data_IF_138193323463
#
_entry.id   IF_138193323463
#
_cell.length_a   1.000
_cell.length_b   1.000
_cell.length_c   1.000
_cell.angle_alpha   90.00
_cell.angle_beta   90.00
_cell.angle_gamma   90.00
#
_symmetry.space_group_name_H-M   'P 1'
#
loop_
_entity.id
_entity.type
_entity.pdbx_description
1 polymer ?
#
# COMPACT_ATOMS: atom_id res chain seq x y z
N UNK A 1 -11.65 -17.65 3.73
CA UNK A 1 -12.69 -16.72 3.78
C UNK A 1 -13.60 -16.12 2.75
N UNK A 2 -14.82 -15.96 2.62
CA UNK A 2 -15.71 -15.55 1.62
C UNK A 2 -16.94 -14.65 1.42
N UNK A 3 -17.58 -13.73 0.23
CA UNK A 3 -17.86 -12.79 0.81
C UNK A 3 -19.02 -12.51 2.10
N UNK A 4 -19.30 -13.81 2.08
CA UNK A 4 -20.54 -13.38 3.32
C UNK A 4 -20.18 -13.08 4.75
N UNK A 5 -18.61 -13.56 4.79
CA UNK A 5 -18.11 -12.70 6.06
C UNK A 5 -17.03 -11.44 5.66
N UNK A 6 -17.58 -10.64 5.16
CA UNK A 6 -17.16 -9.94 4.74
C UNK A 6 -17.86 -8.59 5.71
N UNK A 7 -19.04 -8.51 5.64
CA UNK A 7 -19.39 -7.50 6.64
C UNK A 7 -19.20 -8.04 8.00
N UNK A 8 -18.98 -8.80 8.91
CA UNK A 8 -18.55 -9.46 9.82
C UNK A 8 -17.58 -9.26 10.06
N UNK A 9 -16.28 -9.26 8.82
CA UNK A 9 -15.06 -8.50 9.38
C UNK A 9 -15.20 -7.09 9.09
N UNK A 10 -15.91 -6.21 8.54
CA UNK A 10 -15.57 -4.70 8.39
C UNK A 10 -16.29 -3.87 9.93
N UNK A 11 -17.35 -5.14 10.21
CA UNK A 11 -17.42 -4.72 11.61
C UNK A 11 -16.79 -4.67 13.09
N UNK A 12 -16.07 -5.84 12.55
CA UNK A 12 -14.87 -6.04 13.75
C UNK A 12 -14.05 -4.81 13.18
N UNK A 13 -13.48 -4.96 12.52
CA UNK A 13 -12.21 -3.27 11.55
C UNK A 13 -12.57 -2.31 12.27
N UNK A 14 -13.94 -2.02 12.21
CA UNK A 14 -14.51 -0.18 12.60
C UNK A 14 -14.54 -0.58 13.72
N UNK A 15 -14.35 -1.25 14.89
CA UNK A 15 -14.43 -1.52 16.40
C UNK A 15 -13.16 -1.99 16.70
N UNK A 16 -12.17 -2.16 15.69
CA UNK A 16 -10.64 -2.53 16.60
C UNK A 16 -9.86 -0.84 16.00
N UNK A 17 -9.83 -0.46 16.62
CA UNK A 17 -8.48 1.04 16.89
C UNK A 17 -7.30 0.35 16.81
N UNK A 18 -6.19 -0.95 17.41
CA UNK A 18 -5.30 -0.84 17.34
C UNK A 18 -4.63 -2.01 16.58
N UNK A 19 -5.28 -2.44 15.88
CA UNK A 19 -5.13 -3.50 14.74
C UNK A 19 -3.88 -3.03 13.69
N UNK A 20 -2.89 -3.24 13.37
CA UNK A 20 -2.14 -2.67 12.77
C UNK A 20 -1.42 -3.35 10.87
N UNK A 21 -1.85 -4.57 11.54
CA UNK A 21 -1.66 -5.58 10.09
C UNK A 21 -2.61 -6.24 9.36
N UNK A 22 -2.96 -6.78 8.45
CA UNK A 22 -4.49 -7.26 8.25
C UNK A 22 -3.95 -8.13 7.21
N UNK A 23 -3.85 -9.55 6.78
CA UNK A 23 -3.58 -10.49 6.06
C UNK A 23 -4.71 -11.40 6.06
N UNK A 24 -5.15 -11.40 4.59
CA UNK A 24 -6.26 -11.99 3.84
C UNK A 24 -5.67 -12.71 2.52
N UNK A 25 -4.30 -13.17 2.37
CA UNK A 25 -3.94 -14.40 1.49
C UNK A 25 -4.69 -15.34 1.50
N UNK A 26 -4.75 -16.24 -0.12
CA UNK A 26 -4.94 -17.28 -0.26
C UNK A 26 -6.56 -16.95 0.31
N UNK A 27 -7.38 -16.37 -0.25
CA UNK A 27 -9.11 -16.21 0.05
C UNK A 27 -9.56 -16.32 -1.46
N UNK A 28 -10.77 -16.20 -1.26
CA UNK A 28 -11.89 -16.51 -2.35
C UNK A 28 -12.81 -15.40 -2.08
N UNK A 29 -12.23 -14.19 -1.68
CA UNK A 29 -12.87 -12.55 -2.19
C UNK A 29 -13.50 -11.84 -3.39
N UNK A 30 -14.49 -11.45 -3.44
CA UNK A 30 -14.56 -11.16 -4.60
C UNK A 30 -13.92 -9.64 -4.65
N UNK A 31 -13.45 -9.31 -5.76
CA UNK A 31 -13.33 -7.85 -5.86
C UNK A 31 -13.76 -6.62 -5.21
N UNK A 32 -15.81 -6.49 -5.60
CA UNK A 32 -16.23 -5.82 -4.65
C UNK A 32 -16.09 -5.71 -2.98
N UNK A 33 -15.92 -7.08 -2.70
CA UNK A 33 -16.02 -7.41 -0.94
C UNK A 33 -14.24 -6.76 -0.81
N UNK A 34 -13.25 -6.67 -1.50
CA UNK A 34 -12.30 -5.86 -1.13
C UNK A 34 -12.41 -4.52 -1.09
N UNK A 35 -12.59 -4.15 -1.90
CA UNK A 35 -13.49 -2.52 -1.95
C UNK A 35 -13.97 -2.04 -0.53
N UNK A 36 -14.86 -2.89 -0.06
CA UNK A 36 -15.71 -2.66 0.88
C UNK A 36 -15.09 -2.83 1.92
N UNK A 37 -13.87 -3.80 1.94
CA UNK A 37 -13.10 -3.99 3.38
C UNK A 37 -11.91 -2.56 3.17
N UNK A 38 -11.64 -2.38 2.30
CA UNK A 38 -10.90 -0.83 2.18
C UNK A 38 -11.40 0.35 2.18
N UNK A 39 -12.70 0.71 2.59
CA UNK A 39 -13.64 1.79 2.66
C UNK A 39 -13.78 1.68 3.93
N UNK A 40 -13.67 0.06 4.59
CA UNK A 40 -14.32 0.40 6.69
C UNK A 40 -12.73 1.10 7.20
N UNK A 41 -11.67 0.63 5.99
CA UNK A 41 -10.13 1.22 6.82
C UNK A 41 -9.83 2.34 6.54
N UNK A 42 -10.30 3.49 6.18
CA UNK A 42 -10.86 5.07 5.95
C UNK A 42 -11.51 5.46 7.07
N UNK A 43 -12.37 4.41 7.67
CA UNK A 43 -12.93 4.63 8.89
C UNK A 43 -11.99 4.62 10.24
N UNK A 44 -11.34 3.90 10.17
CA UNK A 44 -9.85 3.29 11.67
C UNK A 44 -8.96 3.91 11.69
N UNK A 45 -8.25 4.14 9.86
CA UNK A 45 -6.64 4.91 9.99
C UNK A 45 -5.73 3.99 10.90
N UNK A 46 -6.24 3.12 11.07
CA UNK A 46 -4.71 2.33 12.43
C UNK A 46 -3.98 1.21 11.33
N UNK A 47 -4.92 1.02 10.55
CA UNK A 47 -3.98 -0.41 9.96
C UNK A 47 -2.79 0.27 8.56
N UNK A 48 -1.47 -0.12 9.07
CA UNK A 48 -0.69 0.42 8.21
C UNK A 48 -0.03 -0.93 7.13
N UNK A 49 -0.37 -1.89 7.19
CA UNK A 49 -0.04 -3.14 6.29
C UNK A 49 -1.72 -3.97 5.88
N UNK A 50 -1.64 -3.94 4.66
CA UNK A 50 -2.89 -5.05 4.06
C UNK A 50 -1.98 -6.04 2.99
N UNK A 51 -2.35 -7.31 3.40
CA UNK A 51 -1.89 -8.42 2.56
C UNK A 51 -3.10 -9.14 1.67
N UNK A 52 -3.40 -9.16 0.77
CA UNK A 52 -4.65 -9.14 -0.46
C UNK A 52 -4.15 -10.57 -1.34
N UNK A 53 -2.83 -10.83 -1.52
CA UNK A 53 -2.32 -11.88 -1.97
C UNK A 53 -3.23 -12.99 -2.87
N UNK A 54 -2.88 -13.49 -3.84
CA UNK A 54 -3.23 -14.58 -4.51
C UNK A 54 -5.20 -15.49 -3.91
N UNK A 55 -5.52 -14.14 -4.15
CA UNK A 55 -7.06 -14.56 -4.19
C UNK A 55 -7.30 -15.35 -5.89
N UNK A 56 -8.41 -16.44 -5.80
CA UNK A 56 -9.07 -16.99 -6.65
C UNK A 56 -9.10 -15.91 -8.14
N UNK A 57 -9.72 -15.26 -7.92
CA UNK A 57 -10.10 -14.05 -9.18
C UNK A 57 -8.62 -12.92 -9.06
N UNK A 58 -7.90 -13.32 -9.56
CA UNK A 58 -6.67 -12.36 -9.57
C UNK A 58 -6.79 -11.25 -10.67
N UNK A 59 -7.72 -11.23 -11.84
CA UNK A 59 -8.80 -10.17 -12.21
C UNK A 59 -9.52 -9.44 -11.75
N UNK A 60 -8.93 -8.64 -10.78
CA UNK A 60 -9.74 -7.02 -9.85
C UNK A 60 -10.64 -6.74 -11.11
N UNK A 61 -10.11 -6.48 -12.16
CA UNK A 61 -11.06 -5.33 -13.41
C UNK A 61 -10.59 -3.79 -13.25
N UNK A 62 -10.69 -2.89 -14.04
CA UNK A 62 -10.10 -2.15 -14.51
C UNK A 62 -10.63 -0.70 -13.67
N UNK A 63 -11.88 -1.17 -13.60
CA UNK A 63 -12.88 0.04 -12.70
C UNK A 63 -12.51 -0.46 -11.48
N UNK A 64 -12.66 -1.51 -10.99
CA UNK A 64 -11.79 -1.68 -9.51
C UNK A 64 -11.18 -1.29 -8.78
N UNK A 65 -9.87 -1.26 -9.63
CA UNK A 65 -8.53 -1.08 -9.41
C UNK A 65 -8.70 0.38 -9.36
N UNK A 66 -9.07 0.87 -10.18
CA UNK A 66 -9.29 2.59 -10.12
C UNK A 66 -10.00 3.28 -9.04
N UNK A 67 -10.79 2.20 -8.50
CA UNK A 67 -11.61 2.75 -7.02
C UNK A 67 -10.86 2.49 -5.86
N UNK A 68 -10.45 1.18 -6.04
CA UNK A 68 -9.09 0.81 -4.98
C UNK A 68 -8.06 1.73 -5.14
N UNK A 69 -7.25 2.47 -5.81
CA UNK A 69 -6.49 3.56 -6.28
C UNK A 69 -6.98 4.96 -5.45
N UNK A 70 -8.00 4.99 -5.39
CA UNK A 70 -8.43 6.45 -4.83
C UNK A 70 -9.10 6.30 -3.79
N UNK A 71 -9.41 5.10 -2.91
CA UNK A 71 -9.17 4.73 -1.47
C UNK A 71 -8.04 4.68 -0.88
N UNK A 72 -6.84 4.32 -1.60
CA UNK A 72 -5.51 3.90 -1.08
C UNK A 72 -5.20 5.59 -1.16
N UNK A 73 -5.33 6.49 -2.18
CA UNK A 73 -4.79 8.23 -1.77
C UNK A 73 -5.81 8.45 -0.48
N UNK A 74 -6.43 8.30 -0.46
CA UNK A 74 -7.06 9.07 1.03
C UNK A 74 -6.75 8.36 2.18
N UNK A 75 -6.08 7.58 1.90
CA UNK A 75 -5.68 6.85 3.18
C UNK A 75 -4.11 7.24 3.59
N UNK A 76 -3.95 8.41 4.35
CA UNK A 76 -2.60 8.64 4.89
C UNK A 76 -1.41 7.49 5.91
N UNK A 77 -2.34 6.60 6.38
CA UNK A 77 -1.99 5.25 7.16
C UNK A 77 -1.10 4.30 6.72
N UNK A 78 -1.72 3.70 5.53
CA UNK A 78 -1.39 3.02 5.01
C UNK A 78 -0.06 3.10 4.35
N UNK A 79 0.67 2.08 4.20
CA UNK A 79 2.39 1.75 4.39
C UNK A 79 2.54 0.93 2.95
N UNK A 80 2.12 -0.40 3.44
CA UNK A 80 1.82 -1.43 2.55
C UNK A 80 0.61 -1.96 1.83
N UNK A 81 0.54 -2.40 0.49
CA UNK A 81 -0.30 -2.77 0.18
C UNK A 81 0.02 -3.83 -0.71
N UNK A 82 -0.57 -5.70 -0.01
CA UNK A 82 -0.26 -6.68 -1.17
C UNK A 82 -1.44 -7.23 -2.30
N UNK A 83 -1.56 -6.47 -2.81
CA UNK A 83 -2.54 -6.49 -3.32
C UNK A 83 -2.09 -6.70 -5.48
N UNK A 84 -1.88 -7.22 -6.09
CA UNK A 84 -1.69 -7.95 -7.83
C UNK A 84 -2.59 -6.45 -8.48
N UNK A 85 -2.13 -5.35 -9.10
CA UNK A 85 -3.05 -4.77 -10.21
C UNK A 85 -1.91 -4.83 -11.14
N UNK A 86 -3.01 -4.97 -12.36
CA UNK A 86 -2.73 -5.42 -14.05
C UNK A 86 -2.38 -3.78 -14.63
N UNK A 87 -2.92 -3.07 -13.67
CA UNK A 87 -2.96 -1.55 -14.38
C UNK A 87 -1.30 -1.04 -14.04
N UNK A 88 -0.55 -0.68 -15.18
CA UNK A 88 0.95 0.39 -14.68
C UNK A 88 0.37 1.52 -13.99
N UNK A 89 -1.07 2.23 -14.83
CA UNK A 89 -1.10 3.55 -14.05
C UNK A 89 -1.62 3.29 -12.52
N UNK A 90 -2.41 2.31 -11.94
CA UNK A 90 -3.01 1.95 -11.07
C UNK A 90 -1.63 1.71 -9.79
N UNK A 91 -0.84 0.96 -10.27
CA UNK A 91 0.46 0.39 -10.00
C UNK A 91 1.34 2.04 -9.39
N UNK A 92 1.42 2.67 -10.05
CA UNK A 92 2.21 3.83 -9.99
C UNK A 92 1.51 4.93 -9.18
N UNK A 93 0.48 5.05 -9.14
CA UNK A 93 -0.09 5.97 -8.32
C UNK A 93 -0.23 5.35 -6.82
N UNK A 94 -0.52 3.63 -6.70
CA UNK A 94 -0.61 3.60 -5.44
C UNK A 94 1.07 3.48 -4.78
N UNK A 95 1.72 3.28 -5.53
CA UNK A 95 3.27 2.86 -4.94
C UNK A 95 3.92 4.44 -4.77
N UNK A 96 3.39 5.70 -5.43
CA UNK A 96 4.21 6.88 -4.91
C UNK A 96 3.19 7.29 -4.03
N UNK A 97 2.43 6.97 -3.53
CA UNK A 97 1.08 7.22 -2.72
C UNK A 97 1.86 7.01 -0.82
N UNK A 98 2.31 5.42 -1.13
CA UNK A 98 2.66 4.64 -0.19
C UNK A 98 4.21 4.86 0.29
N UNK A 99 4.62 5.22 -1.21
CA UNK A 99 6.35 5.82 -0.67
C UNK A 99 6.06 7.46 0.04
N UNK A 100 4.97 8.45 -0.07
CA UNK A 100 5.27 9.71 0.58
C UNK A 100 4.35 9.12 1.99
N UNK A 101 4.07 8.21 2.41
CA UNK A 101 3.45 7.79 4.02
C UNK A 101 4.18 7.07 4.61
N UNK A 102 5.36 6.99 4.14
CA UNK A 102 6.54 6.08 4.42
C UNK A 102 7.44 6.85 4.93
N UNK A 103 7.65 8.35 3.88
CA UNK A 103 8.03 9.02 4.49
C UNK A 103 7.94 10.25 5.59
N UNK A 104 6.57 10.21 5.23
CA UNK A 104 5.78 11.06 6.53
C UNK A 104 5.94 10.27 7.87
N UNK A 105 5.63 8.62 8.04
CA UNK A 105 6.20 8.08 8.65
C UNK A 105 7.36 8.27 9.73
N UNK A 106 8.85 8.14 8.94
CA UNK A 106 10.13 8.47 9.12
C UNK A 106 10.41 9.65 9.49
N UNK A 107 9.51 11.05 9.27
CA UNK A 107 9.93 12.32 9.57
C UNK A 107 9.02 12.71 11.08
N UNK A 108 8.34 11.46 11.00
CA UNK A 108 7.29 12.04 12.69
C UNK A 108 8.59 10.70 13.84
N UNK A 109 8.81 9.70 13.03
CA UNK A 109 10.05 9.45 14.15
C UNK A 109 11.34 9.85 14.39
N UNK A 110 11.78 10.66 13.59
CA UNK A 110 12.98 11.47 13.36
C UNK A 110 12.87 12.90 14.02
N UNK A 111 11.80 13.78 14.20
CA UNK A 111 11.32 14.76 15.06
C UNK A 111 12.02 15.81 14.71
N UNK A 112 13.04 16.02 13.66
CA UNK A 112 13.31 17.23 12.58
C UNK A 112 12.50 17.23 11.19
N UNK A 113 12.41 18.32 10.76
CA UNK A 113 12.16 19.08 9.44
C UNK A 113 13.21 18.49 8.86
N UNK A 114 13.22 18.15 7.71
CA UNK A 114 14.34 18.28 6.73
C UNK A 114 13.97 18.84 5.63
N UNK A 115 14.61 20.30 5.61
CA UNK A 115 14.24 21.39 4.29
C UNK A 115 13.86 20.37 2.99
N UNK A 116 13.36 21.15 2.70
CA UNK A 116 13.11 21.47 0.91
C UNK A 116 14.60 20.96 -0.05
N UNK A 117 15.15 19.89 -0.36
CA UNK A 117 16.21 20.00 -1.42
C UNK A 117 15.81 19.36 -2.47
N UNK A 118 15.13 19.64 -3.17
CA UNK A 118 14.86 19.60 -4.79
C UNK A 118 16.25 18.62 -5.11
N UNK A 119 16.24 17.73 -6.01
CA UNK A 119 16.95 17.02 -7.12
C UNK A 119 18.58 16.49 -6.06
N UNK A 120 18.37 15.58 -5.94
CA UNK A 120 19.86 14.86 -5.62
C UNK A 120 19.85 13.56 -4.79
N UNK A 121 19.75 13.15 -5.12
CA UNK A 121 19.63 11.46 -3.73
C UNK A 121 20.78 11.72 -2.38
N UNK A 122 20.04 12.02 -1.32
CA UNK A 122 21.30 12.12 -0.19
C UNK A 122 21.82 11.04 0.02
N UNK A 123 22.62 10.76 0.65
CA UNK A 123 24.18 9.80 0.71
C UNK A 123 23.57 9.39 2.09
N UNK A 124 23.57 8.17 2.33
CA UNK A 124 23.34 7.40 3.84
C UNK A 124 24.92 7.54 4.26
N UNK A 125 24.84 8.10 5.13
CA UNK A 125 26.29 8.03 6.03
C UNK A 125 26.76 6.53 6.84
N UNK A 126 27.45 5.86 6.11
CA UNK A 126 28.29 4.89 7.18
C UNK A 126 28.09 3.39 7.41
N UNK A 127 27.58 2.60 6.26
CA UNK A 127 27.79 1.21 6.07
C UNK A 127 28.43 1.30 4.99
N UNK A 128 29.53 0.60 4.49
CA UNK A 128 30.12 0.29 4.07
C UNK A 128 29.78 -1.23 2.96
N UNK A 129 30.12 -1.06 1.64
CA UNK A 129 30.50 -2.49 1.07
C UNK A 129 29.38 -3.13 0.52
N UNK A 130 29.29 -2.89 -0.69
CA UNK A 130 29.12 -3.61 -1.92
C UNK A 130 28.91 -3.03 -3.21
N UNK A 131 29.55 -2.59 -3.85
CA UNK A 131 29.35 -2.10 -5.20
C UNK A 131 29.18 -3.15 -6.46
N UNK A 132 28.34 -3.55 -7.02
CA UNK A 132 28.44 -4.35 -7.83
C UNK A 132 27.90 -3.29 -9.54
N UNK A 133 28.73 -3.32 -10.15
CA UNK A 133 28.83 -2.51 -11.22
C UNK A 133 27.27 -2.95 -11.98
N UNK A 134 26.35 -1.51 -12.46
CA UNK A 134 25.97 -1.89 -13.51
C UNK A 134 26.18 -0.66 -14.53
N UNK A 135 27.35 -1.06 -15.17
CA UNK A 135 27.69 -0.63 -16.21
C UNK A 135 26.58 -0.37 -17.10
N UNK A 136 26.27 1.18 -17.56
CA UNK A 136 25.44 1.39 -19.05
C UNK A 136 25.96 0.78 -20.15
N UNK A 137 25.26 0.26 -20.79
CA UNK A 137 25.31 0.62 -22.46
C UNK A 137 24.28 -0.05 -23.34
N UNK A 138 24.01 0.76 -24.14
CA UNK A 138 23.18 0.15 -25.51
C UNK A 138 21.49 0.69 -25.45
N UNK A 139 21.21 1.89 -25.91
CA UNK A 139 20.11 2.12 -26.74
C UNK A 139 20.65 1.64 -28.24
N UNK A 140 19.39 0.66 -28.77
CA UNK A 140 19.04 0.98 -30.33
C UNK A 140 17.23 0.50 -30.48
#
# INVERSE_FOLDING_TARGET
MSDRHIDALVNALVNNNNLRTLNLETNNLSPAGIVRIMESLLKTHTIEEIRLANQRSSVLGNKIEMQLTDIIEQNPTLLRVGIHFEFNDSRNRVSRHLQKNLDTYREERMGHKVPNCTVGYPLLPSFMRFARNYDDDDEY
#
